data_IF_087895589015
#
_entry.id   IF_087895589015
#
_cell.length_a   1.000
_cell.length_b   1.000
_cell.length_c   1.000
_cell.angle_alpha   90.00
_cell.angle_beta   90.00
_cell.angle_gamma   90.00
#
_symmetry.space_group_name_H-M   'P 1'
#
loop_
_entity.id
_entity.type
_entity.pdbx_description
1 polymer ?
#
# COMPACT_ATOMS: atom_id res chain seq x y z
N UNK A 1 -0.96 61.52 -34.05
CA UNK A 1 -2.12 60.83 -34.31
C UNK A 1 -2.98 61.46 -35.68
N UNK A 2 -3.57 61.24 -36.83
CA UNK A 2 -4.10 59.74 -36.88
C UNK A 2 -3.25 59.00 -38.06
N UNK A 3 -2.92 58.09 -38.24
CA UNK A 3 -3.65 56.18 -38.20
C UNK A 3 -4.90 56.69 -38.90
N UNK A 4 -4.41 55.55 -40.33
CA UNK A 4 -4.59 53.82 -40.55
C UNK A 4 -4.03 53.50 -41.54
N UNK A 5 -3.91 52.20 -41.37
CA UNK A 5 -3.26 51.44 -42.73
C UNK A 5 -4.69 50.44 -43.05
N UNK A 6 -5.19 50.56 -44.44
CA UNK A 6 -5.97 49.14 -44.70
C UNK A 6 -4.90 48.09 -46.05
N UNK A 7 -5.07 46.86 -46.19
CA UNK A 7 -4.65 46.12 -46.70
C UNK A 7 -6.36 44.93 -47.29
N UNK A 8 -5.60 44.16 -47.99
CA UNK A 8 -6.98 43.32 -48.30
C UNK A 8 -7.65 43.50 -49.88
N UNK A 9 -7.78 43.13 -50.96
CA UNK A 9 -7.59 41.61 -51.59
C UNK A 9 -7.38 41.55 -52.69
N UNK A 10 -7.14 40.31 -53.01
CA UNK A 10 -7.44 39.25 -54.07
C UNK A 10 -6.94 38.23 -53.73
N UNK A 11 -7.97 36.72 -54.30
CA UNK A 11 -8.18 35.45 -53.76
C UNK A 11 -8.28 34.55 -54.98
N UNK A 12 -7.44 34.08 -54.86
CA UNK A 12 -7.77 32.51 -56.23
C UNK A 12 -6.27 31.91 -55.90
N UNK A 13 -5.99 30.78 -56.14
CA UNK A 13 -6.44 29.42 -56.04
C UNK A 13 -5.56 28.39 -55.62
N UNK A 14 -6.43 27.42 -55.40
CA UNK A 14 -5.81 25.65 -55.04
C UNK A 14 -4.56 24.88 -54.95
N UNK A 15 -3.60 24.86 -54.34
CA UNK A 15 -2.77 23.75 -53.87
C UNK A 15 -3.65 22.85 -52.67
N UNK A 16 -3.89 21.26 -52.94
CA UNK A 16 -4.09 20.30 -52.58
C UNK A 16 -2.82 20.01 -51.93
N UNK A 17 -2.89 20.08 -50.95
CA UNK A 17 -1.89 19.11 -49.73
C UNK A 17 -2.51 18.59 -48.88
N UNK A 18 -2.65 17.26 -48.81
CA UNK A 18 -3.75 16.33 -47.95
C UNK A 18 -2.41 15.86 -46.79
N UNK A 19 -2.92 16.88 -46.13
CA UNK A 19 -2.29 16.74 -44.56
C UNK A 19 -3.07 15.50 -44.20
N UNK A 20 -2.41 14.18 -43.93
CA UNK A 20 -2.42 13.20 -43.08
C UNK A 20 -2.47 13.69 -42.00
N UNK A 21 -3.71 14.24 -40.97
CA UNK A 21 -3.22 14.02 -39.70
C UNK A 21 -3.78 12.72 -39.35
N UNK A 22 -2.43 12.23 -39.02
CA UNK A 22 -2.33 11.01 -38.04
C UNK A 22 -2.89 11.71 -36.52
N UNK A 23 -3.78 10.56 -36.23
CA UNK A 23 -4.30 10.44 -35.16
C UNK A 23 -3.62 9.55 -34.64
N UNK A 24 -2.70 10.40 -33.53
CA UNK A 24 -1.72 10.04 -32.48
C UNK A 24 -2.30 9.08 -31.34
N UNK A 25 -2.27 7.76 -31.74
CA UNK A 25 -2.37 6.59 -30.37
C UNK A 25 -3.21 7.02 -29.16
N UNK A 26 -4.66 7.87 -28.90
CA UNK A 26 -4.72 7.82 -27.89
C UNK A 26 -4.51 6.95 -26.51
N UNK A 27 -4.99 5.66 -26.57
CA UNK A 27 -4.55 4.51 -25.48
C UNK A 27 -3.04 4.31 -24.94
N UNK A 28 -1.99 4.91 -26.17
CA UNK A 28 -0.81 3.97 -25.81
C UNK A 28 -0.29 5.36 -24.93
N UNK A 29 -0.55 6.44 -25.23
CA UNK A 29 0.18 8.01 -24.24
C UNK A 29 -0.40 7.35 -22.62
N UNK A 30 -2.05 7.36 -22.38
CA UNK A 30 -2.57 7.32 -21.37
C UNK A 30 -1.54 6.10 -20.59
N UNK A 31 -1.13 4.76 -20.88
CA UNK A 31 -0.56 3.45 -20.35
C UNK A 31 0.70 3.66 -20.17
N UNK A 32 1.45 4.84 -20.94
CA UNK A 32 2.89 5.32 -20.79
C UNK A 32 2.38 6.27 -19.95
N UNK A 33 1.80 7.56 -19.77
CA UNK A 33 1.88 8.30 -18.52
C UNK A 33 1.31 7.92 -17.44
N UNK A 34 0.59 6.87 -16.74
CA UNK A 34 0.19 5.79 -15.58
C UNK A 34 1.68 4.95 -15.14
N UNK A 35 2.56 4.70 -16.07
CA UNK A 35 3.65 4.07 -15.73
C UNK A 35 4.88 5.09 -15.22
N UNK A 36 4.54 6.09 -16.03
CA UNK A 36 6.22 7.29 -15.43
C UNK A 36 5.51 7.79 -13.97
N UNK A 37 4.21 8.06 -13.58
CA UNK A 37 3.79 8.64 -12.15
C UNK A 37 3.91 7.00 -11.28
N UNK A 38 3.78 6.09 -11.64
CA UNK A 38 4.43 4.90 -10.70
C UNK A 38 5.73 4.96 -10.24
N UNK A 39 6.69 5.24 -11.46
CA UNK A 39 7.93 5.17 -11.34
C UNK A 39 8.46 6.54 -10.88
N UNK A 40 7.51 7.41 -10.87
CA UNK A 40 7.82 8.91 -10.00
C UNK A 40 7.88 8.78 -8.60
N UNK A 41 6.43 8.14 -8.49
CA UNK A 41 6.19 7.78 -6.86
C UNK A 41 7.14 7.06 -6.30
N UNK A 42 7.95 5.67 -7.04
CA UNK A 42 8.62 4.68 -6.57
C UNK A 42 9.83 4.94 -6.00
N UNK A 43 10.48 5.90 -7.57
CA UNK A 43 11.75 7.28 -6.59
C UNK A 43 11.50 7.70 -5.92
N UNK A 44 10.16 8.98 -5.10
CA UNK A 44 10.17 9.32 -3.96
C UNK A 44 10.02 8.57 -3.04
N UNK A 45 9.30 7.80 -2.99
CA UNK A 45 9.41 7.02 -1.69
C UNK A 45 10.83 6.46 -1.69
N UNK A 46 11.49 5.64 -2.55
CA UNK A 46 13.01 5.69 -2.79
C UNK A 46 13.70 6.74 -1.60
N UNK A 47 13.41 7.87 -1.77
CA UNK A 47 14.49 9.27 -1.79
C UNK A 47 14.18 9.34 -0.66
N UNK A 48 12.54 9.61 0.06
CA UNK A 48 11.68 9.97 1.10
C UNK A 48 11.07 9.02 1.91
N UNK A 49 11.50 8.26 2.48
CA UNK A 49 10.72 6.91 3.26
C UNK A 49 9.77 7.29 3.95
N UNK A 50 8.47 7.08 4.17
CA UNK A 50 7.25 7.73 4.83
C UNK A 50 7.32 9.26 5.03
N UNK A 51 8.00 9.79 4.57
CA UNK A 51 7.66 11.45 4.61
C UNK A 51 6.48 12.28 4.29
N UNK A 52 5.46 12.70 4.99
CA UNK A 52 4.40 12.83 4.36
C UNK A 52 4.41 14.57 4.88
N UNK A 53 3.67 15.22 3.96
CA UNK A 53 3.82 17.22 3.67
C UNK A 53 2.33 17.01 5.03
N UNK A 54 2.91 18.19 5.93
CA UNK A 54 2.11 18.97 6.72
C UNK A 54 0.49 19.27 5.97
N UNK A 55 -0.48 19.32 6.56
CA UNK A 55 -1.62 19.89 6.17
C UNK A 55 -1.63 21.06 6.07
N UNK A 56 -2.03 22.01 5.47
CA UNK A 56 -2.49 23.32 6.20
C UNK A 56 -3.82 24.31 6.13
N UNK A 57 -4.46 23.11 5.84
CA UNK A 57 -6.39 23.02 5.61
C UNK A 57 -6.50 22.68 6.76
N UNK A 58 -6.11 21.34 7.56
CA UNK A 58 -6.72 20.88 8.97
C UNK A 58 -5.40 20.89 10.06
N UNK A 59 -5.43 20.99 11.35
CA UNK A 59 -4.91 20.75 12.20
C UNK A 59 -4.06 19.41 12.15
N UNK A 60 -2.60 19.17 12.72
CA UNK A 60 -1.98 17.96 12.73
C UNK A 60 -2.37 16.71 13.72
N UNK A 61 -3.15 17.56 14.35
CA UNK A 61 -3.50 16.63 15.72
C UNK A 61 -5.01 15.82 15.52
N UNK A 62 -5.63 16.35 14.15
CA UNK A 62 -6.91 16.04 13.99
C UNK A 62 -6.37 14.82 12.53
N UNK A 63 -5.47 15.50 11.48
CA UNK A 63 -5.16 14.32 10.89
C UNK A 63 -4.50 13.29 10.88
N UNK A 64 -4.15 12.91 12.22
CA UNK A 64 -3.33 12.07 12.56
C UNK A 64 -3.26 11.80 13.79
N UNK A 65 -4.42 11.62 13.96
CA UNK A 65 -5.49 11.27 15.25
C UNK A 65 -5.29 10.03 15.84
N UNK A 66 -5.18 9.30 14.60
CA UNK A 66 -5.51 7.51 15.24
C UNK A 66 -3.64 7.10 15.39
N UNK A 67 -2.57 7.79 15.02
CA UNK A 67 -1.37 7.95 15.47
C UNK A 67 -0.71 8.00 16.00
N UNK A 68 0.30 7.16 16.92
CA UNK A 68 1.10 7.45 17.99
C UNK A 68 2.41 7.78 18.06
N UNK A 69 3.18 8.37 18.70
CA UNK A 69 4.76 8.36 18.89
C UNK A 69 5.03 7.13 19.53
N UNK A 70 6.11 6.80 18.98
CA UNK A 70 6.75 5.99 19.43
C UNK A 70 8.51 5.89 19.57
N UNK A 71 8.84 5.64 21.38
CA UNK A 71 9.99 6.48 21.67
C UNK A 71 11.66 5.22 21.10
N UNK A 72 10.99 4.31 21.15
CA UNK A 72 11.54 3.19 20.36
C UNK A 72 10.32 2.05 19.58
N UNK A 73 10.96 2.04 18.50
CA UNK A 73 10.03 0.87 17.58
C UNK A 73 9.67 -0.83 18.03
N UNK A 74 11.81 -0.46 18.33
CA UNK A 74 11.62 -2.11 18.45
C UNK A 74 11.24 -2.70 20.36
N UNK A 75 11.70 -1.45 21.13
CA UNK A 75 10.91 -1.65 22.55
C UNK A 75 9.60 -1.32 23.16
N UNK A 76 9.28 0.12 22.44
CA UNK A 76 7.79 0.15 22.96
C UNK A 76 6.74 -0.48 22.10
N UNK A 77 6.64 -1.53 23.39
CA UNK A 77 5.10 -2.60 23.17
C UNK A 77 3.79 -2.01 22.35
N UNK A 78 2.93 -3.00 21.62
CA UNK A 78 2.12 -2.49 20.77
C UNK A 78 0.92 -3.36 21.68
N UNK A 79 0.18 -3.06 22.00
CA UNK A 79 -1.11 -3.63 22.38
C UNK A 79 -1.97 -4.39 20.71
N UNK A 80 -2.00 -5.75 20.90
CA UNK A 80 -2.64 -6.71 19.53
C UNK A 80 -3.94 -6.43 19.89
N UNK A 81 -4.57 -5.91 20.48
CA UNK A 81 -6.01 -6.18 20.97
C UNK A 81 -6.52 -4.53 20.98
N UNK A 82 -5.88 -3.31 20.55
CA UNK A 82 -6.16 -1.87 20.35
C UNK A 82 -6.76 -1.80 18.86
N UNK A 83 -7.86 -1.28 19.14
CA UNK A 83 -8.76 -0.84 18.05
C UNK A 83 -9.10 -1.73 16.69
N UNK A 84 -9.49 -2.94 16.81
CA UNK A 84 -9.51 -4.28 16.48
C UNK A 84 -10.55 -3.69 15.69
N UNK A 85 -10.59 -3.87 13.91
CA UNK A 85 -11.94 -3.64 13.03
C UNK A 85 -13.07 -4.87 13.52
N UNK A 86 -14.38 -4.41 13.08
CA UNK A 86 -15.16 -4.94 13.11
C UNK A 86 -14.63 -6.74 13.00
N UNK A 87 -14.37 -7.01 11.77
CA UNK A 87 -14.13 -7.57 10.67
C UNK A 87 -13.43 -8.98 11.36
N UNK A 88 -12.52 -8.25 12.44
CA UNK A 88 -11.20 -9.38 12.98
C UNK A 88 -12.32 -10.15 14.15
N UNK A 89 -13.33 -9.83 14.70
CA UNK A 89 -14.17 -10.20 15.50
C UNK A 89 -15.08 -11.99 14.81
N UNK A 90 -14.41 -12.26 13.31
CA UNK A 90 -14.36 -13.86 12.54
C UNK A 90 -13.17 -14.36 12.44
N UNK A 91 -12.27 -13.72 12.51
CA UNK A 91 -11.09 -14.08 12.73
C UNK A 91 -10.51 -14.85 13.63
N UNK A 92 -10.06 -16.53 13.11
CA UNK A 92 -9.70 -17.64 14.24
C UNK A 92 -8.34 -16.98 14.88
N UNK A 93 -7.79 -17.52 16.21
CA UNK A 93 -6.54 -17.12 16.57
C UNK A 93 -6.20 -18.59 17.01
N UNK A 94 -4.80 -19.18 16.37
CA UNK A 94 -4.36 -20.46 16.90
C UNK A 94 -3.32 -20.00 18.36
N UNK A 95 -3.62 -20.80 19.19
CA UNK A 95 -2.77 -20.74 20.53
C UNK A 95 -0.91 -21.14 19.94
N UNK A 96 -0.94 -22.27 18.85
CA UNK A 96 0.20 -22.90 18.62
C UNK A 96 -0.29 -23.34 17.20
N UNK A 97 0.14 -22.48 16.14
CA UNK A 97 -0.43 -22.79 14.70
C UNK A 97 0.34 -24.30 14.30
N UNK A 98 1.50 -24.21 14.66
CA UNK A 98 2.67 -25.56 14.21
C UNK A 98 1.94 -26.70 14.88
N UNK A 99 1.32 -26.59 15.53
CA UNK A 99 0.77 -28.14 16.46
C UNK A 99 -0.72 -28.29 16.05
N UNK A 100 -1.30 -26.94 15.70
CA UNK A 100 -2.56 -27.27 14.93
C UNK A 100 -2.49 -27.75 13.61
N UNK A 101 -1.56 -27.39 12.77
CA UNK A 101 -1.33 -28.10 11.64
C UNK A 101 -0.56 -29.19 11.42
N UNK A 102 0.01 -29.71 12.74
CA UNK A 102 0.90 -31.09 12.88
C UNK A 102 -0.44 -31.82 12.86
N UNK A 103 -1.38 -31.54 14.20
CA UNK A 103 -2.28 -32.97 14.41
C UNK A 103 -3.31 -32.97 13.31
N UNK A 104 -3.65 -32.01 12.46
CA UNK A 104 -4.43 -32.03 11.04
C UNK A 104 -3.93 -32.98 9.82
N UNK A 105 -2.44 -32.73 9.84
CA UNK A 105 -1.82 -33.99 8.89
C UNK A 105 -1.86 -35.36 9.32
N UNK A 106 -1.98 -35.14 10.57
CA UNK A 106 -1.91 -36.71 11.42
C UNK A 106 -3.28 -37.13 11.19
N UNK A 107 -4.54 -36.11 11.46
CA UNK A 107 -6.10 -37.09 11.42
C UNK A 107 -6.02 -37.22 9.54
N UNK A 108 -5.42 -36.22 9.20
CA UNK A 108 -5.59 -36.70 7.10
C UNK A 108 -5.03 -37.64 6.99
N UNK A 109 -3.98 -38.70 7.62
CA UNK A 109 -3.23 -39.28 7.40
C UNK A 109 -3.96 -40.67 8.07
N UNK A 110 -5.21 -40.81 8.70
CA UNK A 110 -6.03 -41.46 9.22
C UNK A 110 -7.10 -42.14 8.27
N UNK A 111 -7.04 -40.80 7.25
CA UNK A 111 -7.99 -41.64 6.34
C UNK A 111 -8.30 -43.08 5.65
N UNK A 112 -9.85 -43.20 5.49
CA UNK A 112 -9.92 -44.56 4.79
C UNK A 112 -9.19 -44.62 3.69
N UNK A 113 -9.21 -43.49 2.81
CA UNK A 113 -8.88 -43.82 1.63
C UNK A 113 -7.27 -43.65 1.34
N UNK A 114 -6.81 -44.54 0.76
CA UNK A 114 -5.20 -44.85 1.16
C UNK A 114 -5.28 -44.14 -0.82
N UNK A 115 -3.62 -43.73 -0.87
CA UNK A 115 -3.44 -43.31 -1.85
C UNK A 115 -3.33 -44.27 -3.30
N UNK A 116 -3.97 -43.81 -4.56
CA UNK A 116 -3.94 -44.33 -5.76
C UNK A 116 -5.05 -45.49 -5.56
N UNK A 117 -6.30 -45.21 -5.16
CA UNK A 117 -7.52 -45.72 -5.08
C UNK A 117 -8.40 -45.04 -5.77
N UNK A 118 -8.89 -45.80 -6.54
CA UNK A 118 -9.81 -44.88 -7.84
C UNK A 118 -11.19 -44.45 -6.77
N UNK A 119 -11.70 -43.37 -6.62
CA UNK A 119 -13.12 -42.82 -6.20
C UNK A 119 -13.92 -42.33 -7.05
N UNK A 120 -15.30 -42.25 -6.57
CA UNK A 120 -16.28 -41.45 -6.81
C UNK A 120 -16.61 -40.38 -5.93
N UNK A 121 -16.57 -38.80 -6.00
CA UNK A 121 -17.14 -37.98 -5.60
C UNK A 121 -18.19 -37.51 -5.88
N UNK A 122 -19.55 -37.28 -4.85
CA UNK A 122 -20.80 -37.09 -4.57
C UNK A 122 -20.56 -35.36 -3.81
N UNK A 123 -20.64 -34.82 -4.70
CA UNK A 123 -21.24 -33.69 -3.76
C UNK A 123 -22.15 -32.82 -3.42
N UNK A 124 -22.21 -32.45 -2.32
CA UNK A 124 -24.06 -32.25 -1.97
C UNK A 124 -23.56 -30.24 -1.33
N UNK A 125 -25.25 -30.30 -2.09
CA UNK A 125 -25.51 -28.33 -2.22
C UNK A 125 -24.74 -27.77 -3.21
N UNK A 126 -24.52 -28.81 -4.33
CA UNK A 126 -23.64 -27.89 -5.95
C UNK A 126 -25.06 -26.79 -6.07
N UNK A 127 -24.51 -25.24 -6.32
CA UNK A 127 -25.32 -24.34 -7.16
C UNK A 127 -25.19 -24.57 -8.39
N UNK A 128 -26.67 -24.68 -9.03
CA UNK A 128 -26.98 -24.83 -10.18
C UNK A 128 -25.51 -24.23 -11.58
N UNK A 129 -25.62 -23.20 -11.13
CA UNK A 129 -24.82 -22.58 -12.18
C UNK A 129 -23.31 -22.78 -12.35
N UNK A 130 -22.83 -23.11 -10.91
CA UNK A 130 -21.57 -23.65 -10.81
C UNK A 130 -21.69 -25.76 -11.20
N UNK A 131 -22.41 -26.14 -11.32
CA UNK A 131 -22.82 -27.87 -12.28
C UNK A 131 -22.68 -27.57 -13.54
N UNK A 132 -23.81 -26.37 -13.97
CA UNK A 132 -23.76 -26.05 -15.14
C UNK A 132 -22.35 -26.24 -16.02
N UNK A 133 -21.39 -25.00 -15.42
CA UNK A 133 -20.07 -24.69 -15.38
C UNK A 133 -19.23 -25.79 -15.74
N UNK A 134 -19.25 -26.48 -14.34
CA UNK A 134 -18.25 -28.04 -14.42
C UNK A 134 -18.80 -29.12 -15.20
N UNK A 135 -19.44 -28.85 -15.85
CA UNK A 135 -20.15 -29.74 -17.24
C UNK A 135 -19.86 -29.89 -18.66
N UNK A 136 -19.44 -28.20 -18.90
CA UNK A 136 -19.11 -27.62 -20.11
C UNK A 136 -17.51 -27.31 -19.82
N UNK A 137 -17.01 -28.38 -18.82
CA UNK A 137 -15.56 -28.16 -18.93
C UNK A 137 -14.56 -29.12 -19.35
N UNK A 138 -13.73 -28.38 -20.71
CA UNK A 138 -12.90 -29.13 -21.03
C UNK A 138 -11.46 -29.68 -20.46
N UNK A 139 -10.96 -29.30 -19.54
CA UNK A 139 -9.72 -29.03 -18.65
C UNK A 139 -10.05 -29.91 -17.67
N UNK A 140 -8.41 -30.30 -16.74
CA UNK A 140 -8.46 -31.04 -16.03
C UNK A 140 -9.39 -30.31 -15.19
N UNK A 141 -10.02 -31.58 -14.09
CA UNK A 141 -10.34 -31.31 -12.77
C UNK A 141 -9.16 -31.93 -11.56
N UNK A 142 -9.69 -30.67 -10.92
CA UNK A 142 -8.05 -31.43 -9.49
C UNK A 142 -9.33 -31.08 -8.48
N UNK A 143 -9.79 -31.90 -7.49
CA UNK A 143 -10.24 -32.22 -6.35
C UNK A 143 -9.37 -31.78 -4.96
N UNK A 144 -8.97 -31.32 -3.81
CA UNK A 144 -8.53 -31.40 -2.86
C UNK A 144 -9.38 -31.48 -1.83
N UNK A 145 -9.10 -32.34 -0.70
CA UNK A 145 -10.02 -32.46 0.27
C UNK A 145 -9.06 -31.67 1.23
N UNK A 146 -9.94 -30.33 2.15
CA UNK A 146 -9.56 -29.67 3.18
C UNK A 146 -8.94 -29.95 4.42
N UNK A 147 -8.22 -29.65 5.00
CA UNK A 147 -7.77 -29.67 6.29
C UNK A 147 -8.82 -29.59 7.28
N UNK A 148 -8.77 -29.97 8.95
CA UNK A 148 -9.50 -29.59 9.60
C UNK A 148 -10.00 -27.89 9.86
N UNK A 149 -8.90 -27.46 9.77
CA UNK A 149 -9.01 -25.70 9.68
C UNK A 149 -8.93 -24.91 9.01
N UNK A 150 -8.73 -25.15 7.48
CA UNK A 150 -8.77 -24.35 6.26
C UNK A 150 -9.23 -24.01 5.82
N UNK A 151 -10.83 -23.77 6.19
CA UNK A 151 -12.20 -23.37 5.99
C UNK A 151 -12.41 -21.61 6.71
N UNK A 152 -11.59 -21.92 7.93
CA UNK A 152 -11.75 -21.04 8.94
C UNK A 152 -10.84 -19.79 8.55
N UNK A 153 -11.55 -18.64 8.57
CA UNK A 153 -10.48 -17.93 8.34
C UNK A 153 -9.62 -17.21 9.55
N UNK A 154 -8.41 -16.63 8.82
CA UNK A 154 -7.64 -16.37 10.03
C UNK A 154 -6.72 -15.43 8.85
N UNK A 155 -5.57 -14.29 9.76
CA UNK A 155 -4.33 -13.47 8.79
C UNK A 155 -3.49 -13.91 8.49
N UNK A 156 -2.99 -15.13 7.44
CA UNK A 156 -1.60 -15.36 7.11
C UNK A 156 -0.72 -14.25 6.76
N UNK A 157 0.57 -14.57 7.12
CA UNK A 157 1.65 -14.68 6.60
C UNK A 157 2.60 -15.05 5.74
N UNK A 158 2.77 -14.01 4.54
CA UNK A 158 3.67 -14.65 3.32
C UNK A 158 5.28 -14.00 2.99
N UNK A 159 6.08 -14.70 3.14
CA UNK A 159 7.00 -13.96 2.56
C UNK A 159 7.24 -14.08 1.02
N UNK A 160 7.12 -12.69 0.00
CA UNK A 160 6.94 -12.78 -0.64
C UNK A 160 8.08 -11.70 -1.77
N UNK A 161 8.73 -12.78 -2.74
CA UNK A 161 9.71 -12.06 -3.75
C UNK A 161 9.12 -11.56 -4.89
N UNK A 162 9.27 -10.31 -5.33
CA UNK A 162 9.11 -9.96 -6.54
C UNK A 162 9.64 -10.51 -7.84
N UNK A 163 8.44 -11.12 -8.68
CA UNK A 163 8.93 -11.91 -10.06
C UNK A 163 9.89 -10.55 -10.71
N UNK A 164 10.96 -10.97 -10.99
CA UNK A 164 11.75 -10.07 -12.33
C UNK A 164 11.17 -10.26 -13.82
N UNK A 165 10.14 -10.82 -14.03
CA UNK A 165 9.97 -11.20 -15.20
C UNK A 165 9.17 -9.62 -15.91
N UNK A 166 10.30 -9.06 -16.32
CA UNK A 166 9.56 -8.18 -17.06
C UNK A 166 8.61 -8.23 -18.31
N UNK A 167 7.37 -8.28 -18.79
CA UNK A 167 6.28 -8.30 -19.30
C UNK A 167 7.05 -7.31 -20.67
N UNK A 168 8.03 -8.05 -21.15
CA UNK A 168 8.24 -7.51 -22.94
C UNK A 168 6.78 -7.22 -23.65
N UNK A 169 5.93 -6.80 -23.29
CA UNK A 169 4.86 -6.65 -24.28
C UNK A 169 5.15 -6.10 -25.18
N UNK A 170 6.02 -6.59 -25.83
CA UNK A 170 6.10 -6.12 -27.58
C UNK A 170 4.65 -5.50 -28.71
N UNK A 171 4.77 -4.07 -28.36
CA UNK A 171 3.78 -3.25 -29.21
C UNK A 171 2.61 -3.76 -30.40
N UNK A 172 1.86 -4.36 -29.78
CA UNK A 172 0.53 -5.48 -30.53
C UNK A 172 -0.60 -5.46 -29.35
N UNK A 173 -1.65 -4.19 -29.49
CA UNK A 173 -2.82 -3.68 -28.89
C UNK A 173 -3.83 -4.97 -28.16
N UNK A 174 -3.07 -6.12 -27.72
CA UNK A 174 -3.71 -7.15 -27.11
C UNK A 174 -3.71 -7.05 -26.10
N UNK A 175 -4.75 -6.61 -24.82
CA UNK A 175 -4.42 -6.82 -23.74
C UNK A 175 -4.54 -8.39 -23.38
N UNK A 176 -3.34 -8.77 -23.01
CA UNK A 176 -3.35 -10.29 -22.69
C UNK A 176 -4.15 -10.33 -21.53
N UNK A 177 -4.99 -10.93 -21.36
CA UNK A 177 -6.18 -11.43 -20.38
C UNK A 177 -5.35 -12.26 -19.55
N UNK A 178 -4.18 -12.90 -19.87
CA UNK A 178 -3.15 -13.56 -19.08
C UNK A 178 -2.73 -13.12 -17.93
N UNK A 179 -2.98 -14.03 -16.47
CA UNK A 179 -2.70 -13.26 -14.95
C UNK A 179 -0.80 -13.08 -15.57
N UNK A 180 -0.39 -11.84 -15.10
CA UNK A 180 1.35 -11.51 -14.91
C UNK A 180 1.47 -12.46 -13.15
N UNK A 181 2.67 -12.87 -13.89
CA UNK A 181 3.15 -13.32 -12.60
C UNK A 181 4.16 -12.01 -11.85
N UNK A 182 3.02 -11.41 -10.72
CA UNK A 182 4.10 -10.38 -10.05
C UNK A 182 5.01 -10.96 -9.14
N UNK A 183 4.96 -11.94 -8.68
CA UNK A 183 5.53 -12.31 -7.12
C UNK A 183 5.23 -13.86 -6.93
N UNK A 184 6.34 -14.35 -6.41
CA UNK A 184 6.58 -15.65 -5.79
C UNK A 184 7.02 -15.37 -3.95
N UNK A 185 6.38 -17.05 -3.67
CA UNK A 185 6.52 -16.77 -2.28
C UNK A 185 5.78 -18.04 -1.63
N UNK A 186 6.32 -17.78 -0.37
CA UNK A 186 6.07 -19.10 0.71
C UNK A 186 5.14 -18.39 2.06
N UNK A 187 3.77 -19.67 2.17
CA UNK A 187 3.51 -19.14 3.83
C UNK A 187 4.59 -19.22 4.99
N UNK A 188 4.25 -18.09 6.08
CA UNK A 188 5.15 -18.45 7.21
C UNK A 188 4.50 -18.95 8.53
N UNK A 189 2.98 -18.39 8.69
CA UNK A 189 1.95 -19.29 9.30
C UNK A 189 0.82 -18.06 9.40
N UNK A 190 -0.18 -18.27 10.23
CA UNK A 190 -1.63 -18.01 10.43
C UNK A 190 -1.10 -17.34 11.93
N UNK A 191 -1.13 -15.92 11.96
CA UNK A 191 -1.07 -14.82 13.89
C UNK A 191 -1.87 -13.62 13.16
N UNK A 192 -2.73 -13.67 14.08
CA UNK A 192 -3.65 -12.54 14.15
C UNK A 192 -2.90 -11.61 14.86
N UNK A 193 -1.99 -11.69 15.79
CA UNK A 193 -1.29 -10.78 16.70
C UNK A 193 -0.03 -10.44 16.30
N UNK A 194 0.58 -10.60 15.03
CA UNK A 194 1.62 -9.99 14.45
C UNK A 194 1.01 -8.40 14.22
N UNK A 195 1.69 -7.60 14.33
CA UNK A 195 1.29 -6.08 14.33
C UNK A 195 1.73 -5.65 13.20
N UNK A 196 1.48 -5.22 11.96
CA UNK A 196 1.90 -4.20 10.96
C UNK A 196 1.67 -3.10 11.66
N UNK A 197 3.00 -2.06 11.46
CA UNK A 197 2.53 -0.39 11.60
C UNK A 197 2.97 0.36 10.41
N UNK A 198 2.10 1.17 10.06
CA UNK A 198 2.58 2.06 8.98
C UNK A 198 3.16 3.57 10.34
N UNK A 199 4.58 4.10 9.22
CA UNK A 199 4.99 4.72 9.87
C UNK A 199 5.02 6.34 8.78
N UNK A 200 4.66 7.14 9.54
CA UNK A 200 4.53 8.87 8.91
C UNK A 200 5.63 9.74 9.49
N UNK A 201 6.39 10.03 8.97
CA UNK A 201 7.64 11.33 9.12
C UNK A 201 7.41 12.76 8.92
N UNK A 202 6.40 13.70 9.84
CA UNK A 202 6.71 14.73 9.36
C UNK A 202 7.73 15.57 9.63
N UNK A 203 8.27 16.54 8.83
CA UNK A 203 9.54 17.17 8.05
C UNK A 203 9.53 18.52 8.96
N UNK A 204 10.88 19.35 9.22
CA UNK A 204 10.88 20.42 9.54
C UNK A 204 12.31 21.28 9.33
N UNK A 205 12.53 22.48 8.95
CA UNK A 205 13.48 22.73 8.76
C UNK A 205 14.24 23.67 9.82
N UNK A 206 15.33 23.50 9.98
CA UNK A 206 15.98 24.26 11.73
C UNK A 206 16.09 25.97 10.63
N UNK A 207 15.66 26.59 10.91
CA UNK A 207 15.56 28.53 10.60
C UNK A 207 17.00 29.31 11.13
N UNK A 208 16.56 28.70 12.73
CA UNK A 208 18.34 29.07 13.37
C UNK A 208 18.50 28.38 14.36
N UNK A 209 19.89 27.75 14.32
CA UNK A 209 20.40 26.66 15.07
C UNK A 209 22.16 27.60 15.83
N UNK A 210 21.69 27.34 16.87
CA UNK A 210 23.08 27.83 18.17
C UNK A 210 23.24 26.85 19.13
N UNK A 211 24.90 25.99 18.38
CA UNK A 211 24.88 24.64 19.48
C UNK A 211 24.26 23.46 19.56
N UNK A 212 23.67 23.05 20.78
CA UNK A 212 22.56 22.29 20.77
C UNK A 212 20.85 22.93 20.99
N UNK A 213 20.83 24.13 20.36
CA UNK A 213 19.25 24.82 20.56
C UNK A 213 19.07 25.40 18.90
N UNK A 214 17.62 24.93 18.45
CA UNK A 214 16.94 25.26 16.85
C UNK A 214 15.59 25.90 17.10
N UNK A 215 15.64 26.73 16.03
CA UNK A 215 14.20 27.17 15.74
C UNK A 215 13.97 26.51 14.74
N UNK A 216 12.71 25.51 14.94
CA UNK A 216 12.26 24.76 13.40
C UNK A 216 11.08 25.62 13.08
N UNK A 217 10.77 25.28 11.63
CA UNK A 217 9.85 26.02 10.75
C UNK A 217 9.55 24.93 10.07
N UNK A 218 8.19 24.96 9.54
CA UNK A 218 7.00 24.41 8.38
C UNK A 218 7.20 22.41 8.70
N UNK A 219 7.60 22.73 10.04
CA UNK A 219 6.95 21.22 10.92
C UNK A 219 5.46 20.96 11.15
N UNK A 220 4.89 22.28 11.76
CA UNK A 220 3.65 22.10 11.67
C UNK A 220 2.93 24.07 11.73
N UNK A 221 2.05 24.14 11.48
CA UNK A 221 1.38 25.72 11.21
C UNK A 221 0.59 26.01 12.73
N UNK A 222 0.35 25.35 13.34
CA UNK A 222 -0.64 25.04 14.26
C UNK A 222 0.28 25.71 15.93
N UNK A 223 0.23 26.78 16.83
CA UNK A 223 0.56 26.04 17.62
C UNK A 223 0.69 25.19 18.87
N UNK A 224 -0.80 24.63 18.65
CA UNK A 224 -1.73 24.03 19.28
C UNK A 224 -1.40 22.61 19.13
N UNK A 225 -0.67 22.32 18.23
CA UNK A 225 0.03 20.68 17.36
C UNK A 225 1.41 20.63 17.72
N UNK A 226 2.09 22.10 17.80
CA UNK A 226 3.57 21.91 18.92
C UNK A 226 3.06 21.39 20.64
N UNK A 227 2.06 21.58 20.86
CA UNK A 227 1.93 21.78 22.69
C UNK A 227 1.75 20.39 22.56
N UNK A 228 0.70 19.76 21.53
CA UNK A 228 -0.04 18.28 21.50
C UNK A 228 1.67 17.37 21.41
N UNK A 229 2.10 17.67 20.04
CA UNK A 229 3.56 17.06 20.29
C UNK A 229 4.95 17.18 21.04
N UNK A 230 4.58 17.80 22.30
CA UNK A 230 5.50 18.68 22.58
C UNK A 230 6.38 17.39 23.43
N UNK A 231 6.03 16.54 23.51
CA UNK A 231 6.45 15.14 24.51
C UNK A 231 7.04 13.81 23.63
N UNK A 232 6.84 14.24 21.87
CA UNK A 232 7.46 13.31 21.13
C UNK A 232 9.12 13.56 20.80
N UNK A 233 9.60 12.62 20.99
CA UNK A 233 10.88 12.07 20.47
C UNK A 233 11.54 12.76 18.79
N UNK A 234 12.10 14.32 18.84
CA UNK A 234 12.65 14.79 17.48
C UNK A 234 13.66 13.59 17.50
N UNK A 235 14.20 13.50 15.80
CA UNK A 235 15.44 12.52 14.95
C UNK A 235 15.82 13.57 14.01
N UNK A 236 17.26 13.50 13.81
CA UNK A 236 17.49 14.21 12.46
C UNK A 236 17.68 13.28 11.31
N UNK A 237 18.01 13.50 10.38
CA UNK A 237 19.14 13.16 9.27
C UNK A 237 19.97 12.89 9.05
N UNK A 238 20.80 14.05 9.91
CA UNK A 238 22.43 13.20 10.45
C UNK A 238 22.77 12.55 12.29
N UNK A 239 21.28 11.89 12.28
CA UNK A 239 21.41 11.20 13.67
C UNK A 239 21.42 11.77 14.74
N UNK A 240 20.86 13.11 14.91
CA UNK A 240 20.41 14.00 16.41
C UNK A 240 19.63 13.34 16.71
N UNK A 241 19.21 13.59 18.43
CA UNK A 241 18.15 13.26 18.96
C UNK A 241 17.66 14.64 19.98
N UNK A 242 16.15 15.11 19.86
CA UNK A 242 16.13 16.16 20.34
C UNK A 242 14.42 16.21 21.07
N UNK A 243 14.03 17.06 21.31
CA UNK A 243 12.92 17.49 22.00
C UNK A 243 12.45 18.81 22.12
N UNK A 244 11.00 18.99 21.71
CA UNK A 244 10.32 20.28 21.64
C UNK A 244 10.43 20.75 23.07
N UNK A 245 10.88 21.99 23.43
CA UNK A 245 10.79 22.96 24.15
C UNK A 245 9.49 24.06 24.29
N UNK A 246 9.16 24.72 23.60
CA UNK A 246 8.08 25.36 23.69
C UNK A 246 7.82 25.73 21.96
N UNK A 247 6.44 26.27 21.86
CA UNK A 247 5.82 26.90 20.74
C UNK A 247 6.20 28.40 20.00
N UNK A 248 7.00 28.79 19.68
CA UNK A 248 7.16 30.23 19.37
C UNK A 248 6.26 30.88 18.20
N UNK A 249 5.48 31.73 18.77
CA UNK A 249 4.28 32.88 18.00
C UNK A 249 2.73 32.26 17.50
N UNK A 250 2.53 32.80 16.39
CA UNK A 250 0.88 31.82 15.68
C UNK A 250 1.60 30.42 14.94
N UNK A 251 2.83 30.56 14.14
CA UNK A 251 2.80 29.88 12.99
C UNK A 251 3.07 28.51 13.05
N UNK A 252 3.03 27.96 13.95
CA UNK A 252 3.69 26.47 14.69
C UNK A 252 5.57 26.33 14.56
N UNK A 253 5.61 27.72 14.10
CA UNK A 253 7.41 27.60 14.94
C UNK A 253 7.56 27.20 16.19
N UNK A 254 8.35 26.67 16.34
CA UNK A 254 9.27 25.80 17.82
C UNK A 254 10.45 25.99 17.77
N UNK A 255 10.74 25.77 19.25
CA UNK A 255 12.08 25.82 19.67
C UNK A 255 12.24 24.25 19.81
N UNK A 256 13.29 23.62 19.37
CA UNK A 256 13.82 22.17 20.07
C UNK A 256 15.24 21.87 20.49
N UNK A 257 15.66 21.77 21.56
CA UNK A 257 17.06 21.37 21.85
C UNK A 257 17.21 19.08 21.49
N UNK A 258 18.30 19.87 21.27
CA UNK A 258 19.20 18.41 20.26
C UNK A 258 20.59 17.62 21.32
N UNK A 259 20.93 16.24 21.18
CA UNK A 259 21.76 15.90 22.09
C UNK A 259 23.24 16.88 21.36
N UNK A 260 23.45 17.34 20.45
CA UNK A 260 24.68 17.77 19.51
C UNK A 260 24.36 18.82 19.09
N UNK A 261 25.50 19.57 18.32
CA UNK A 261 24.85 20.28 17.24
C UNK A 261 24.48 20.28 16.06
N UNK A 262 23.20 21.57 15.53
CA UNK A 262 22.28 21.20 14.82
C UNK A 262 22.93 22.38 13.62
N UNK A 263 23.23 21.90 12.04
CA UNK A 263 23.32 22.40 11.37
C UNK A 263 21.87 22.92 10.44
N UNK A 264 21.92 24.25 10.08
CA UNK A 264 21.11 24.88 8.97
C UNK A 264 20.33 23.73 7.97
N UNK A 265 21.35 22.81 7.47
CA UNK A 265 21.02 22.05 6.55
C UNK A 265 20.56 20.81 6.66
N UNK A 266 20.24 20.96 8.51
CA UNK A 266 19.84 19.15 8.79
C UNK A 266 17.83 19.49 8.52
N UNK A 267 17.38 18.21 8.44
CA UNK A 267 15.99 18.12 8.63
C UNK A 267 15.87 17.62 9.54
N UNK A 268 14.81 18.24 10.51
CA UNK A 268 14.03 17.49 11.87
C UNK A 268 13.01 16.67 11.42
N UNK A 269 13.08 15.57 11.73
CA UNK A 269 12.08 15.01 11.55
C UNK A 269 11.16 14.18 13.02
N UNK A 270 9.46 13.57 12.98
CA UNK A 270 9.20 13.40 13.67
C UNK A 270 8.18 12.50 13.49
N UNK A 271 8.48 11.17 14.03
CA UNK A 271 7.71 9.70 13.21
C UNK A 271 6.63 9.14 14.40
N UNK A 272 5.81 9.32 13.97
CA UNK A 272 4.14 8.69 13.87
C UNK A 272 3.81 7.35 13.26
N UNK A 273 3.15 6.23 14.15
CA UNK A 273 2.82 5.16 14.10
C UNK A 273 1.29 4.35 14.14
N UNK A 274 1.05 4.12 13.54
CA UNK A 274 -0.43 3.82 13.75
C UNK A 274 -0.51 2.13 13.02
N UNK A 275 -1.58 1.39 13.44
CA UNK A 275 -1.56 -0.02 13.27
C UNK A 275 -2.55 0.17 12.04
N UNK A 276 -2.20 -0.77 10.90
CA UNK A 276 -2.62 -1.15 9.93
C UNK A 276 -3.37 -2.70 10.20
N UNK A 277 -4.28 -2.56 9.38
CA UNK A 277 -4.95 -3.98 9.38
C UNK A 277 -5.08 -4.24 7.86
N UNK A 278 -5.06 -5.52 7.01
CA UNK A 278 -5.96 -5.97 6.34
C UNK A 278 -7.07 -5.49 5.72
N UNK A 279 -7.25 -5.25 4.48
CA UNK A 279 -8.95 -5.38 4.30
C UNK A 279 -9.52 -7.00 4.17
N UNK A 280 -10.63 -6.56 4.93
CA UNK A 280 -11.29 -8.06 4.46
C UNK A 280 -12.14 -8.04 2.93
N UNK A 281 -11.52 -8.48 1.93
CA UNK A 281 -12.25 -8.57 0.34
C UNK A 281 -13.44 -9.36 0.44
N UNK A 282 -14.81 -9.17 0.71
CA UNK A 282 -16.30 -9.64 1.00
C UNK A 282 -16.26 -9.79 -0.52
N UNK A 283 -16.23 -10.53 -1.42
CA UNK A 283 -16.17 -11.17 -2.92
C UNK A 283 -15.71 -12.73 -3.12
N UNK A 284 -16.13 -13.85 -3.00
CA UNK A 284 -16.05 -14.98 -3.31
C UNK A 284 -16.74 -14.30 -4.73
N UNK A 285 -16.24 -13.96 -5.30
CA UNK A 285 -17.15 -13.68 -7.15
C UNK A 285 -14.87 -13.97 -7.84
N UNK A 286 -15.24 -15.18 -7.81
CA UNK A 286 -15.23 -16.24 -9.02
C UNK A 286 -16.00 -15.78 -10.08
N UNK A 287 -17.06 -15.20 -9.91
CA UNK A 287 -17.90 -14.65 -10.92
C UNK A 287 -17.39 -13.87 -12.18
N UNK A 288 -16.27 -13.73 -11.98
CA UNK A 288 -15.55 -12.86 -13.41
C UNK A 288 -14.62 -13.76 -13.71
N UNK A 289 -14.91 -15.26 -13.93
CA UNK A 289 -14.24 -15.70 -14.86
C UNK A 289 -14.17 -15.66 -16.04
N UNK A 290 -13.84 -14.25 -16.83
CA UNK A 290 -14.32 -14.10 -18.01
C UNK A 290 -12.55 -15.26 -18.82
N UNK A 291 -12.89 -16.22 -19.38
CA UNK A 291 -12.62 -17.01 -19.91
C UNK A 291 -10.75 -17.54 -19.82
N UNK A 292 -10.58 -16.70 -18.85
CA UNK A 292 -9.21 -17.12 -18.16
C UNK A 292 -9.30 -16.96 -16.81
N UNK A 293 -8.98 -18.04 -15.89
CA UNK A 293 -8.77 -18.71 -14.26
C UNK A 293 -8.53 -17.98 -13.59
N UNK A 294 -8.20 -16.59 -13.40
CA UNK A 294 -7.45 -15.78 -12.42
C UNK A 294 -8.32 -14.70 -11.77
N UNK A 295 -8.51 -14.99 -10.49
CA UNK A 295 -8.87 -13.85 -9.64
C UNK A 295 -7.83 -12.85 -8.67
N UNK A 296 -7.99 -11.74 -9.71
CA UNK A 296 -7.01 -10.87 -9.11
C UNK A 296 -7.72 -10.02 -7.45
N UNK A 297 -7.03 -10.23 -6.77
CA UNK A 297 -7.19 -9.29 -5.20
C UNK A 297 -5.48 -9.29 -4.45
N UNK A 298 -4.98 -8.09 -5.60
CA UNK A 298 -3.91 -6.91 -4.65
C UNK A 298 -4.52 -5.98 -4.43
N UNK A 299 -4.66 -5.82 -3.31
CA UNK A 299 -4.96 -3.95 -3.80
C UNK A 299 -3.76 -3.68 -3.10
N UNK A 300 -3.91 -2.66 -4.08
CA UNK A 300 -2.75 -2.03 -4.48
C UNK A 300 -2.79 -0.56 -3.27
N UNK A 301 -1.77 0.20 -2.93
CA UNK A 301 -1.90 1.48 -2.70
C UNK A 301 -1.75 2.32 -3.21
#
# INVERSE_FOLDING_TARGET
MPLSKDRVLHRASSASMSGSDSEVDAPQARSQGALEEVKEIERDELMFPDEVDTPTDCPVRERFAHYRPLPSYRKTPWDSNTSLPPAYARVVQFEHFRRAVRNAHQEAALSPVKPHTYIAFLLKSVPVSVAQRMRGWTGPLIATSLLRYEHLPTVMHCLVQRSVSKSRCCGSDRVSTRPLLVATGSVVGANPDRIVLKRVVLTGVPYRAHKTRATIRYMFFDPEDVKHYKNVPLWTKHGRLGRIEESLGTHGAMKATFDGTILHSDTVCLSLYRRVFPEWVSGSTCDTLDETGITNTVVDR
#
